data_IF_982449851680
#
_entry.id   IF_982449851680
#
_cell.length_a   1.000
_cell.length_b   1.000
_cell.length_c   1.000
_cell.angle_alpha   90.00
_cell.angle_beta   90.00
_cell.angle_gamma   90.00
#
_symmetry.space_group_name_H-M   'P 1'
#
loop_
_entity.id
_entity.type
_entity.pdbx_description
1 polymer ?
#
# COMPACT_ATOMS: atom_id res chain seq x y z
N UNK A 1 20.75 -5.19 -2.34
CA UNK A 1 19.45 -5.28 -2.09
C UNK A 1 19.02 -6.47 -2.14
N UNK A 2 17.97 -6.40 -0.78
CA UNK A 2 17.52 -7.91 -0.73
C UNK A 2 15.67 -7.52 -0.25
N UNK A 3 14.60 -8.31 -0.54
CA UNK A 3 13.76 -7.92 -0.71
C UNK A 3 12.52 -8.81 0.25
N UNK A 4 11.83 -8.65 1.22
CA UNK A 4 11.32 -9.91 1.91
C UNK A 4 9.54 -9.30 1.93
N UNK A 5 8.66 -9.94 1.12
CA UNK A 5 6.95 -9.89 1.40
C UNK A 5 6.82 -10.16 2.84
N UNK A 6 6.25 -9.01 4.22
CA UNK A 6 5.25 -9.36 4.98
C UNK A 6 4.01 -9.56 5.02
N UNK A 7 2.98 -10.62 5.30
CA UNK A 7 1.56 -9.94 5.83
C UNK A 7 1.54 -9.55 7.10
N UNK A 8 0.89 -8.08 6.73
CA UNK A 8 0.56 -7.43 8.00
C UNK A 8 -0.75 -7.98 8.42
N UNK A 9 -1.85 -8.26 7.59
CA UNK A 9 -3.01 -9.08 8.20
C UNK A 9 -4.13 -8.86 6.97
N UNK A 10 -5.26 -9.83 6.85
CA UNK A 10 -6.08 -9.64 6.37
C UNK A 10 -7.50 -9.05 6.93
N UNK A 11 -8.55 -8.41 5.59
CA UNK A 11 -9.32 -7.43 5.85
C UNK A 11 -10.41 -7.93 4.57
N UNK A 12 -11.80 -7.10 4.69
CA UNK A 12 -12.60 -6.93 4.25
C UNK A 12 -13.01 -5.50 3.65
N UNK A 13 -13.14 -5.45 2.72
CA UNK A 13 -13.88 -3.83 2.37
C UNK A 13 -15.26 -3.75 1.34
N UNK A 14 -16.05 -3.36 1.03
CA UNK A 14 -17.39 -3.76 0.30
C UNK A 14 -16.74 -3.17 -1.00
N UNK A 15 -17.58 -4.68 -1.55
CA UNK A 15 -17.12 -4.40 -3.50
C UNK A 15 -17.46 -3.27 -3.96
N UNK A 16 -18.67 -2.70 -3.88
CA UNK A 16 -19.05 -1.71 -4.65
C UNK A 16 -18.04 -0.35 -4.57
N UNK A 17 -17.62 -0.20 -3.03
CA UNK A 17 -16.87 0.47 -2.85
C UNK A 17 -15.35 0.78 -3.71
N UNK A 18 -15.25 -0.68 -3.53
CA UNK A 18 -13.70 -0.96 -4.29
C UNK A 18 -13.37 -0.75 -5.81
N UNK A 19 -14.84 -1.02 -6.13
CA UNK A 19 -14.99 -1.21 -7.80
C UNK A 19 -15.66 -0.11 -8.34
N UNK A 20 -16.26 1.25 -7.28
CA UNK A 20 -16.79 2.17 -7.65
C UNK A 20 -18.20 2.38 -8.61
N UNK A 21 -18.12 2.64 -10.04
CA UNK A 21 -19.12 2.53 -10.64
C UNK A 21 -18.96 1.14 -11.57
N UNK A 22 -18.27 0.07 -11.46
CA UNK A 22 -18.23 -1.17 -12.37
C UNK A 22 -19.27 -1.98 -11.44
N UNK A 23 -20.39 -2.57 -12.34
CA UNK A 23 -21.12 -3.18 -11.86
C UNK A 23 -20.60 -4.59 -11.38
N UNK A 24 -21.45 -4.89 -10.25
CA UNK A 24 -21.26 -6.02 -9.45
C UNK A 24 -20.88 -7.55 -10.17
N UNK A 25 -21.74 -7.86 -11.40
CA UNK A 25 -21.42 -9.15 -12.04
C UNK A 25 -20.46 -9.22 -13.36
N UNK A 26 -19.78 -7.83 -13.26
CA UNK A 26 -18.33 -7.63 -13.68
C UNK A 26 -17.43 -7.71 -12.87
N UNK A 27 -16.84 -7.37 -11.83
CA UNK A 27 -15.95 -7.29 -10.64
C UNK A 27 -15.96 -8.61 -9.93
N UNK A 28 -17.04 -9.23 -9.63
CA UNK A 28 -16.92 -10.60 -8.75
C UNK A 28 -16.41 -11.61 -9.14
N UNK A 29 -16.09 -11.14 -10.65
CA UNK A 29 -15.74 -12.65 -11.95
C UNK A 29 -13.94 -12.80 -11.11
N UNK A 30 -13.65 -11.60 -10.73
CA UNK A 30 -11.80 -11.65 -10.26
C UNK A 30 -12.23 -11.43 -8.81
N UNK A 31 -12.89 -10.78 -8.07
CA UNK A 31 -12.85 -10.41 -6.66
C UNK A 31 -14.43 -10.69 -5.88
N UNK A 32 -14.15 -12.35 -5.73
CA UNK A 32 -15.70 -12.90 -4.81
C UNK A 32 -16.38 -11.93 -4.06
N UNK A 33 -17.34 -11.47 -3.50
CA UNK A 33 -17.77 -10.93 -2.70
C UNK A 33 -18.99 -12.23 -1.35
N UNK A 34 -18.33 -11.94 -0.40
CA UNK A 34 -19.46 -12.00 1.23
C UNK A 34 -20.76 -11.94 0.94
N UNK A 35 -21.32 -12.65 1.86
CA UNK A 35 -23.30 -11.91 1.93
C UNK A 35 -23.43 -10.99 2.39
N UNK A 36 -22.39 -10.11 2.25
CA UNK A 36 -22.54 -8.64 3.24
C UNK A 36 -21.59 -7.90 1.69
N UNK A 37 -22.00 -8.24 0.79
CA UNK A 37 -20.93 -7.62 -0.28
C UNK A 37 -19.16 -6.93 -0.12
N UNK A 38 -18.89 -8.10 0.39
CA UNK A 38 -17.20 -7.74 1.58
C UNK A 38 -16.56 -8.71 0.26
N UNK A 39 -15.46 -7.74 -0.65
CA UNK A 39 -14.65 -8.15 -1.17
C UNK A 39 -13.06 -9.25 0.07
N UNK A 40 -12.61 -9.97 -0.12
CA UNK A 40 -11.19 -9.84 0.36
C UNK A 40 -10.09 -9.23 -0.04
N UNK A 41 -9.49 -8.76 1.24
CA UNK A 41 -8.38 -8.15 0.67
C UNK A 41 -7.14 -8.71 1.90
N UNK A 42 -5.55 -8.05 1.26
CA UNK A 42 -5.05 -8.30 1.87
C UNK A 42 -3.85 -6.84 2.68
N UNK A 43 -3.36 -6.88 3.59
CA UNK A 43 -2.21 -5.95 4.08
C UNK A 43 -0.98 -6.62 3.57
N UNK A 44 -0.10 -6.54 2.74
CA UNK A 44 1.08 -7.25 2.49
C UNK A 44 1.97 -5.90 2.38
N UNK A 45 3.06 -5.98 3.34
CA UNK A 45 4.11 -4.68 3.33
C UNK A 45 5.17 -5.21 2.72
N UNK A 46 6.17 -4.67 2.33
CA UNK A 46 7.59 -5.16 1.74
C UNK A 46 8.65 -4.52 2.39
N UNK A 47 10.00 -5.21 3.25
CA UNK A 47 11.05 -4.65 3.73
C UNK A 47 11.97 -5.02 2.59
N UNK A 48 12.68 -3.84 2.61
CA UNK A 48 14.05 -3.55 1.75
C UNK A 48 14.93 -3.58 2.73
N UNK A 49 16.17 -4.41 2.56
CA UNK A 49 17.25 -4.24 3.10
C UNK A 49 18.65 -4.09 1.78
N UNK A 50 19.20 -2.94 2.44
CA UNK A 50 20.55 -2.17 1.49
C UNK A 50 21.25 -1.82 2.49
N UNK A 51 22.20 -2.14 2.10
CA UNK A 51 23.62 -2.04 3.31
C UNK A 51 23.18 -1.55 4.84
N UNK A 52 22.91 -0.87 5.71
CA UNK A 52 23.03 -0.97 6.64
C UNK A 52 21.22 0.01 6.73
N UNK A 53 20.71 0.18 5.79
CA UNK A 53 18.86 0.64 5.90
C UNK A 53 18.08 -0.34 5.53
N UNK A 54 17.00 -0.58 6.46
CA UNK A 54 16.52 -1.25 6.62
C UNK A 54 15.03 -0.97 6.49
N UNK A 55 14.04 -0.86 5.22
CA UNK A 55 13.20 0.28 5.19
C UNK A 55 12.10 -0.62 4.80
N UNK A 56 10.71 -0.30 5.89
CA UNK A 56 9.57 -1.24 5.52
C UNK A 56 8.44 -0.37 4.76
N UNK A 57 8.00 -0.92 3.55
CA UNK A 57 6.96 0.25 2.98
C UNK A 57 5.92 -0.54 3.38
N UNK A 58 4.76 0.47 3.89
CA UNK A 58 4.15 0.67 4.59
C UNK A 58 3.75 -0.36 6.12
N UNK A 59 2.76 -0.61 6.85
CA UNK A 59 2.95 -0.91 8.05
C UNK A 59 1.42 -1.88 8.21
N UNK A 60 0.18 -1.78 6.72
CA UNK A 60 -0.84 -2.61 7.18
C UNK A 60 -1.70 -1.76 8.54
N UNK A 61 -2.93 -1.79 8.76
CA UNK A 61 -3.87 -1.04 9.68
C UNK A 61 -3.45 -1.61 10.92
N UNK A 62 -2.44 -2.06 11.62
CA UNK A 62 -2.66 -2.61 12.89
C UNK A 62 -3.74 -3.29 13.55
N UNK A 63 -3.12 -2.82 15.03
CA UNK A 63 -4.71 -3.72 16.03
C UNK A 63 -4.76 -2.92 17.24
N UNK A 64 -4.74 -1.11 17.08
CA UNK A 64 -5.08 -0.26 18.59
C UNK A 64 -6.12 -0.15 18.27
N UNK A 65 -6.98 0.13 17.47
CA UNK A 65 -8.54 0.42 17.61
C UNK A 65 -9.27 -0.68 18.48
N UNK A 66 -10.29 -0.40 19.02
CA UNK A 66 -10.72 -1.68 19.10
C UNK A 66 -12.09 -2.22 18.75
N UNK A 67 -12.85 -3.30 19.05
CA UNK A 67 -13.74 -4.19 18.30
C UNK A 67 -14.76 -3.60 17.46
N UNK A 68 -15.13 -2.22 18.18
CA UNK A 68 -16.24 -1.44 17.31
C UNK A 68 -15.73 -0.76 15.81
N UNK A 69 -14.57 -0.81 15.51
CA UNK A 69 -13.45 -0.22 14.26
C UNK A 69 -13.53 -1.19 13.63
N UNK A 70 -13.06 -2.46 14.32
CA UNK A 70 -12.49 -3.96 13.51
C UNK A 70 -13.49 -4.68 12.70
N UNK A 71 -15.13 -4.94 13.55
CA UNK A 71 -16.13 -4.84 13.35
C UNK A 71 -16.46 -4.66 11.67
N UNK A 72 -15.97 -3.26 11.16
CA UNK A 72 -16.17 -3.17 9.94
C UNK A 72 -15.83 -3.77 8.79
N UNK A 73 -14.11 -4.20 8.76
CA UNK A 73 -13.49 -4.90 8.03
C UNK A 73 -13.34 -6.50 7.90
N UNK A 74 -14.21 -6.86 9.00
CA UNK A 74 -14.30 -8.35 9.05
C UNK A 74 -12.74 -8.74 8.62
N UNK A 75 -11.95 -8.48 9.91
CA UNK A 75 -10.66 -9.35 9.72
C UNK A 75 -10.95 -10.76 9.55
N UNK A 76 -9.67 -11.82 9.35
CA UNK A 76 -9.55 -12.55 8.60
C UNK A 76 -7.93 -13.38 8.43
N UNK A 77 -7.64 -14.35 8.92
CA UNK A 77 -6.21 -15.25 9.00
C UNK A 77 -5.68 -14.62 10.02
N UNK A 78 -4.80 -15.42 10.58
CA UNK A 78 -3.24 -15.33 11.72
C UNK A 78 -1.98 -14.30 11.43
N UNK A 79 -2.39 -13.58 10.60
CA UNK A 79 -1.41 -12.45 10.15
C UNK A 79 -1.18 -11.43 11.02
N UNK A 80 0.35 -11.25 11.44
CA UNK A 80 0.44 -9.78 11.71
C UNK A 80 1.98 -9.33 11.23
N UNK A 81 1.95 -7.98 11.17
CA UNK A 81 3.54 -7.16 10.71
C UNK A 81 4.19 -8.22 11.59
N UNK A 82 4.44 -7.69 13.21
CA UNK A 82 5.37 -8.08 13.76
C UNK A 82 6.08 -9.75 13.74
N UNK A 83 4.36 -10.32 14.09
CA UNK A 83 5.09 -12.05 13.25
C UNK A 83 6.26 -12.41 11.77
N UNK A 84 5.57 -11.86 11.00
CA UNK A 84 6.38 -11.72 9.66
C UNK A 84 7.61 -10.88 9.76
N UNK A 85 7.84 -9.96 9.98
CA UNK A 85 9.15 -9.41 10.55
C UNK A 85 10.21 -10.32 11.20
N UNK A 86 9.25 -11.21 12.21
CA UNK A 86 10.49 -12.21 13.27
C UNK A 86 10.79 -13.52 12.45
N UNK A 87 9.44 -13.82 11.71
CA UNK A 87 9.69 -15.06 10.70
C UNK A 87 10.76 -14.62 9.45
N UNK A 88 11.09 -13.29 8.97
CA UNK A 88 11.79 -12.63 8.42
C UNK A 88 13.30 -12.80 8.91
N UNK A 89 13.53 -13.00 10.33
CA UNK A 89 14.51 -12.86 11.05
C UNK A 89 14.82 -11.36 11.67
N UNK A 90 13.59 -10.28 11.57
CA UNK A 90 14.09 -8.93 11.84
C UNK A 90 13.02 -8.53 13.34
N UNK A 91 13.52 -7.31 13.89
CA UNK A 91 12.93 -7.17 15.12
C UNK A 91 12.66 -5.39 14.62
N UNK A 92 11.56 -5.17 14.90
CA UNK A 92 10.77 -3.68 14.89
C UNK A 92 11.70 -2.87 15.40
N UNK A 93 12.87 -2.97 16.42
CA UNK A 93 13.67 -2.01 16.98
C UNK A 93 15.10 -1.98 15.33
N UNK A 94 15.18 -3.11 14.67
CA UNK A 94 15.82 -3.16 13.42
C UNK A 94 15.65 -1.90 12.22
N UNK A 95 14.43 -1.99 12.22
CA UNK A 95 13.73 -0.84 11.20
C UNK A 95 14.58 0.25 10.86
N UNK A 96 14.86 0.81 10.21
CA UNK A 96 16.19 2.18 9.98
C UNK A 96 14.96 3.32 9.62
N UNK A 97 13.87 3.16 8.68
CA UNK A 97 12.67 3.72 7.77
C UNK A 97 11.34 2.98 7.87
N UNK A 98 10.69 3.85 8.23
CA UNK A 98 9.35 3.50 7.63
C UNK A 98 9.02 4.43 6.11
N UNK A 99 8.44 3.57 5.49
CA UNK A 99 8.21 4.85 4.05
C UNK A 99 6.24 4.34 3.56
N UNK A 100 5.56 5.10 4.42
CA UNK A 100 4.43 5.42 3.98
C UNK A 100 4.20 5.44 2.86
N UNK A 101 3.48 5.01 1.96
CA UNK A 101 2.86 5.46 0.59
C UNK A 101 2.15 6.25 0.05
N UNK A 102 1.09 5.94 1.47
CA UNK A 102 -0.07 7.29 2.00
C UNK A 102 -0.73 6.88 3.21
N UNK A 103 -1.45 7.75 3.82
CA UNK A 103 -1.45 8.08 5.34
C UNK A 103 -2.96 7.37 5.27
N UNK A 104 -3.85 6.63 4.89
CA UNK A 104 -4.91 5.72 4.92
C UNK A 104 -4.89 4.97 5.90
N UNK A 105 -5.84 4.34 7.13
CA UNK A 105 -5.53 3.75 8.34
C UNK A 105 -4.88 2.44 7.90
N UNK A 106 -5.08 1.79 6.62
CA UNK A 106 -4.63 0.56 6.13
C UNK A 106 -3.13 -0.09 5.67
N UNK A 107 -2.80 1.52 5.60
CA UNK A 107 -1.49 1.43 5.43
C UNK A 107 -0.72 2.00 6.08
N UNK A 108 -0.84 3.24 7.31
CA UNK A 108 -0.04 3.20 8.26
C UNK A 108 -0.64 3.06 9.39
N UNK A 109 -1.65 2.14 9.58
CA UNK A 109 -2.57 1.99 10.89
C UNK A 109 -1.40 1.30 12.11
N UNK A 110 -0.28 0.29 11.60
CA UNK A 110 0.34 -0.34 11.99
C UNK A 110 1.67 0.24 12.52
N UNK A 111 2.67 1.44 11.88
CA UNK A 111 3.36 2.59 12.53
C UNK A 111 3.11 2.89 13.73
N UNK A 112 2.17 2.86 14.68
CA UNK A 112 1.76 3.08 15.27
C UNK A 112 1.15 2.24 16.27
N UNK A 113 1.86 1.98 17.81
CA UNK A 113 1.05 0.86 18.77
C UNK A 113 0.51 1.85 20.46
N UNK A 114 0.32 0.73 20.91
CA UNK A 114 -0.36 1.01 22.29
C UNK A 114 0.79 0.70 23.17
N UNK A 115 1.84 1.19 24.44
CA UNK A 115 2.44 1.21 24.96
C UNK A 115 1.51 0.10 26.23
N UNK A 116 2.75 0.08 27.61
CA UNK A 116 1.68 -0.79 28.38
C UNK A 116 1.01 0.13 29.52
N UNK A 117 0.80 1.26 29.39
CA UNK A 117 0.09 2.27 29.89
C UNK A 117 -0.78 2.34 28.85
N UNK A 118 -1.22 2.06 27.44
CA UNK A 118 -2.68 2.42 26.71
C UNK A 118 -1.48 3.78 26.14
N UNK A 119 -0.52 4.36 26.18
CA UNK A 119 -0.08 5.69 25.28
C UNK A 119 0.45 5.20 23.89
N UNK A 120 -0.53 5.87 22.49
CA UNK A 120 0.03 5.99 21.53
C UNK A 120 1.58 6.19 21.10
N UNK A 121 2.31 5.41 20.73
CA UNK A 121 3.67 5.31 20.77
C UNK A 121 4.16 4.75 19.08
N UNK A 122 5.51 4.98 17.99
CA UNK A 122 6.22 4.77 17.28
C UNK A 122 6.00 3.40 17.42
N UNK A 123 6.00 2.57 16.63
CA UNK A 123 5.73 0.78 16.66
C UNK A 123 7.26 0.66 16.45
N UNK A 124 7.97 1.38 15.55
CA UNK A 124 9.17 1.17 15.11
C UNK A 124 9.97 2.42 16.07
N UNK A 125 10.89 2.22 16.87
CA UNK A 125 11.23 3.21 17.96
C UNK A 125 12.49 4.00 17.29
N UNK A 126 13.20 3.24 16.55
CA UNK A 126 14.44 3.69 15.63
C UNK A 126 14.44 4.21 14.13
N UNK A 127 13.54 3.81 13.82
CA UNK A 127 12.71 4.25 12.62
C UNK A 127 12.75 6.44 12.11
N UNK A 128 13.06 6.28 11.18
CA UNK A 128 12.56 7.69 10.59
C UNK A 128 11.20 7.80 9.56
N UNK A 129 10.01 8.08 9.61
CA UNK A 129 8.89 8.33 9.23
C UNK A 129 8.63 9.19 8.12
N UNK A 130 8.94 8.19 6.64
CA UNK A 130 8.50 8.77 5.35
C UNK A 130 7.52 8.96 4.96
N UNK A 131 6.87 10.18 4.54
CA UNK A 131 5.79 10.66 4.03
C UNK A 131 6.37 12.18 2.73
N UNK A 132 5.25 11.77 1.54
CA UNK A 132 5.26 12.73 0.99
C UNK A 132 4.59 14.36 1.49
N UNK A 133 5.52 15.48 1.83
CA UNK A 133 5.02 16.61 2.60
C UNK A 133 3.36 16.98 2.45
N UNK A 134 3.47 16.90 1.05
CA UNK A 134 1.84 17.66 0.30
C UNK A 134 0.63 16.54 0.85
N UNK A 135 1.08 15.22 1.03
CA UNK A 135 -0.14 14.23 1.73
C UNK A 135 0.03 14.74 3.07
N UNK A 136 0.87 14.93 3.43
CA UNK A 136 0.74 14.98 5.32
C UNK A 136 -0.07 16.03 5.27
N UNK A 137 0.38 17.57 4.97
CA UNK A 137 -0.39 18.54 4.85
C UNK A 137 -2.05 18.27 4.42
N UNK A 138 -2.35 17.45 3.50
CA UNK A 138 -3.59 16.69 2.92
C UNK A 138 -4.30 15.82 3.65
N UNK A 139 -3.63 14.78 4.88
CA UNK A 139 -4.00 14.05 5.95
C UNK A 139 -4.30 14.84 7.06
N UNK A 140 -3.50 15.82 7.52
CA UNK A 140 -3.61 16.53 8.87
C UNK A 140 -4.95 17.68 8.23
N UNK A 141 -5.50 17.82 7.56
CA UNK A 141 -6.68 18.75 7.25
C UNK A 141 -7.38 17.91 5.84
N UNK A 142 -8.16 17.03 6.12
CA UNK A 142 -8.82 16.06 5.44
C UNK A 142 -9.92 16.42 4.83
N UNK A 143 -10.33 16.54 3.34
CA UNK A 143 -11.38 16.75 3.09
C UNK A 143 -12.48 15.57 3.69
N UNK A 144 -14.00 16.17 3.40
CA UNK A 144 -15.13 15.57 4.08
C UNK A 144 -15.10 13.87 3.34
N UNK A 145 -14.70 13.79 2.55
CA UNK A 145 -14.59 12.37 1.98
C UNK A 145 -13.67 11.24 2.03
N UNK A 146 -12.46 11.74 2.48
CA UNK A 146 -11.06 10.93 2.87
C UNK A 146 -11.00 11.29 4.55
N UNK A 147 -11.82 12.19 5.01
CA UNK A 147 -11.52 12.63 6.81
C UNK A 147 -11.53 10.87 7.65
N UNK A 148 -12.62 10.15 7.09
CA UNK A 148 -12.59 8.77 7.35
C UNK A 148 -11.50 7.92 7.69
N UNK A 149 -10.81 8.08 6.43
CA UNK A 149 -9.51 7.43 6.54
C UNK A 149 -8.46 7.94 7.27
N UNK A 150 -8.36 9.48 7.43
CA UNK A 150 -7.26 9.82 8.23
C UNK A 150 -6.97 9.30 9.90
N UNK A 151 -6.88 8.54 10.19
CA UNK A 151 -7.13 9.07 11.93
C UNK A 151 -5.99 9.11 12.51
N UNK A 152 -6.06 10.35 12.99
CA UNK A 152 -5.13 11.13 14.25
C UNK A 152 -3.97 10.59 14.88
N UNK A 153 -4.72 9.49 15.33
CA UNK A 153 -3.79 8.80 16.58
C UNK A 153 -3.26 7.67 15.52
N UNK A 154 -2.68 7.71 14.25
CA UNK A 154 -1.89 7.16 13.49
C UNK A 154 -0.84 8.36 12.76
N UNK A 155 -1.30 9.46 13.12
CA UNK A 155 -0.39 10.61 12.51
C UNK A 155 -0.06 11.24 13.97
N UNK A 156 -0.96 11.85 14.71
CA UNK A 156 0.05 12.92 15.70
C UNK A 156 1.43 11.79 16.14
N UNK A 157 1.58 10.53 16.58
CA UNK A 157 2.93 10.25 17.18
C UNK A 157 4.13 10.37 16.71
N UNK A 158 4.11 10.05 15.32
CA UNK A 158 5.22 9.84 14.04
C UNK A 158 5.81 11.80 14.62
N UNK A 159 4.41 12.53 14.20
CA UNK A 159 5.36 14.03 14.32
C UNK A 159 5.55 14.35 15.90
N UNK A 160 4.98 14.07 16.66
CA UNK A 160 5.26 14.64 18.60
C UNK A 160 6.58 14.11 18.81
N UNK A 161 7.11 12.55 18.19
CA UNK A 161 8.54 12.57 18.65
C UNK A 161 9.51 12.39 17.67
N UNK A 162 9.26 13.48 16.56
CA UNK A 162 10.56 14.31 16.26
C UNK A 162 10.79 12.73 14.68
N UNK A 163 10.11 11.56 14.77
CA UNK A 163 10.39 10.97 13.58
C UNK A 163 10.28 10.92 12.08
N UNK A 164 9.10 11.99 11.73
CA UNK A 164 8.63 12.71 10.88
C UNK A 164 9.54 12.88 9.71
N UNK A 165 9.84 12.54 8.57
CA UNK A 165 10.61 13.33 7.66
C UNK A 165 9.59 13.08 5.90
N UNK A 166 10.30 14.31 5.46
CA UNK A 166 9.62 14.52 4.10
C UNK A 166 10.42 13.88 2.95
N UNK A 167 8.99 13.73 1.63
CA UNK A 167 10.04 13.75 -0.13
C UNK A 167 9.02 14.97 -0.58
N UNK A 168 10.16 15.71 -0.78
CA UNK A 168 9.04 17.19 -1.05
C UNK A 168 9.33 17.41 -2.94
N UNK A 169 9.80 16.17 -3.24
CA UNK A 169 9.98 16.30 -5.28
C UNK A 169 8.31 16.31 -5.46
N UNK A 170 8.56 17.03 -6.10
CA UNK A 170 7.02 17.40 -7.42
C UNK A 170 7.18 16.32 -8.60
N UNK A 171 8.38 16.07 -9.15
CA UNK A 171 8.55 15.12 -10.41
C UNK A 171 7.35 14.06 -10.11
N UNK A 172 6.77 13.26 -11.21
CA UNK A 172 5.85 12.38 -10.99
C UNK A 172 6.66 10.80 -11.14
N UNK A 173 8.27 11.12 -11.43
CA UNK A 173 8.81 9.78 -11.52
C UNK A 173 10.27 10.43 -10.82
N UNK A 174 10.42 10.56 -9.63
CA UNK A 174 11.42 10.86 -8.98
C UNK A 174 12.52 9.89 -8.67
N UNK A 175 13.27 9.97 -9.50
CA UNK A 175 15.04 8.73 -9.87
C UNK A 175 15.99 9.12 -8.65
N UNK A 176 15.86 10.29 -7.68
CA UNK A 176 17.27 10.55 -7.08
C UNK A 176 16.11 10.45 -5.45
N UNK A 177 16.88 9.75 -4.85
CA UNK A 177 15.66 9.45 -3.43
C UNK A 177 16.22 9.23 -2.65
N UNK A 178 16.36 9.14 -1.42
CA UNK A 178 17.56 8.75 -0.46
C UNK A 178 17.39 7.23 0.30
N UNK A 179 17.08 6.87 -0.88
CA UNK A 179 16.65 5.17 -0.92
C UNK A 179 17.48 4.40 -2.16
N UNK A 180 17.57 3.08 -1.68
CA UNK A 180 17.53 2.24 -2.97
C UNK A 180 16.47 1.96 -3.90
N UNK A 181 15.54 2.68 -4.20
CA UNK A 181 14.61 2.85 -5.17
C UNK A 181 13.68 4.09 -5.84
N UNK A 182 13.49 4.21 -6.77
CA UNK A 182 12.83 5.24 -7.40
C UNK A 182 11.31 5.32 -7.25
N UNK A 183 10.82 6.80 -7.07
CA UNK A 183 9.34 6.74 -6.42
C UNK A 183 8.36 7.40 -7.89
N UNK A 184 6.91 6.40 -7.92
CA UNK A 184 6.55 7.24 -9.04
C UNK A 184 5.49 7.91 -7.73
N UNK A 185 4.99 9.11 -8.19
CA UNK A 185 3.89 10.14 -7.81
C UNK A 185 2.69 9.76 -8.34
N UNK A 186 1.87 9.60 -7.76
CA UNK A 186 -0.03 9.41 -8.17
C UNK A 186 -0.63 10.32 -6.64
N UNK A 187 -2.07 10.96 -7.62
CA UNK A 187 -2.54 11.90 -7.02
C UNK A 187 -4.52 11.57 -6.90
N UNK A 188 -4.54 10.72 -7.98
CA UNK A 188 -6.23 10.32 -8.07
C UNK A 188 -6.57 9.62 -7.04
N UNK A 189 -5.96 8.54 -6.02
CA UNK A 189 -6.57 8.03 -5.14
C UNK A 189 -6.92 9.19 -3.85
N UNK A 190 -5.34 9.67 -3.80
CA UNK A 190 -4.89 10.67 -2.94
C UNK A 190 -4.11 11.77 -2.92
N UNK A 191 -3.72 12.79 -2.41
CA UNK A 191 -2.99 14.02 -2.86
C UNK A 191 -1.54 13.06 -2.56
N UNK A 192 -0.47 12.90 -3.52
CA UNK A 192 0.45 12.55 -3.42
C UNK A 192 0.78 11.04 -3.05
N UNK A 193 0.30 10.09 -3.04
CA UNK A 193 0.66 8.74 -2.77
C UNK A 193 1.81 8.52 -3.80
N UNK A 194 2.66 7.60 -3.64
CA UNK A 194 4.32 7.10 -3.44
C UNK A 194 4.27 5.72 -4.24
N UNK A 195 4.78 5.45 -5.28
CA UNK A 195 4.38 4.04 -6.01
C UNK A 195 6.42 3.70 -5.54
N UNK A 196 6.70 2.93 -4.78
CA UNK A 196 8.48 2.32 -5.17
C UNK A 196 8.87 1.82 -6.52
N UNK A 197 9.91 1.73 -7.25
CA UNK A 197 9.60 1.44 -8.30
C UNK A 197 11.50 0.53 -7.98
N UNK A 198 12.01 -0.78 -7.66
CA UNK A 198 12.82 -1.55 -7.51
C UNK A 198 13.37 -2.16 -8.93
N UNK A 199 14.62 -1.89 -8.58
CA UNK A 199 15.67 -2.59 -9.32
C UNK A 199 15.98 -4.26 -8.58
N UNK A 200 15.67 -5.38 -8.93
CA UNK A 200 15.95 -6.31 -8.27
C UNK A 200 16.36 -7.69 -8.96
N UNK A 201 17.11 -8.25 -8.41
CA UNK A 201 17.74 -9.54 -9.56
C UNK A 201 17.29 -9.12 -11.17
N UNK A 202 17.56 -8.32 -11.56
CA UNK A 202 17.30 -7.74 -13.43
C UNK A 202 15.83 -7.86 -13.27
N UNK A 203 15.08 -7.56 -12.48
CA UNK A 203 13.69 -6.76 -12.75
C UNK A 203 13.37 -5.73 -11.65
N UNK A 204 12.40 -5.49 -12.92
CA UNK A 204 11.76 -4.08 -12.13
C UNK A 204 10.21 -4.33 -11.57
N UNK A 205 10.23 -3.48 -10.08
CA UNK A 205 8.98 -3.99 -9.33
C UNK A 205 8.70 -2.81 -9.32
N UNK A 206 7.08 -2.75 -9.28
CA UNK A 206 6.59 -1.65 -8.49
C UNK A 206 5.83 -1.93 -7.13
N UNK A 207 6.05 -1.40 -6.08
CA UNK A 207 4.82 -1.51 -4.96
C UNK A 207 3.29 -0.57 -5.76
N UNK A 208 2.48 -1.28 -5.56
CA UNK A 208 1.04 -0.84 -6.89
C UNK A 208 0.28 -0.08 -5.76
N UNK A 209 0.66 -0.42 -4.55
CA UNK A 209 -0.22 0.13 -3.09
C UNK A 209 -1.70 -0.02 -3.87
N UNK A 210 -2.52 1.41 -4.02
CA UNK A 210 -3.94 2.15 -4.04
C UNK A 210 -4.06 2.37 -5.46
N UNK A 211 -3.01 2.66 -6.66
CA UNK A 211 -3.43 2.36 -8.19
C UNK A 211 -3.71 1.20 -8.81
N UNK A 212 -3.23 0.13 -8.37
CA UNK A 212 -3.52 -1.51 -8.70
C UNK A 212 -3.93 -2.32 -7.46
N UNK A 213 -4.84 -1.85 -6.45
CA UNK A 213 -5.04 -2.77 -5.50
C UNK A 213 -5.36 -4.13 -5.72
N UNK A 214 -5.67 -4.85 -6.72
CA UNK A 214 -5.89 -5.94 -7.01
C UNK A 214 -5.85 -6.46 -8.42
N UNK A 215 -5.46 -7.30 -8.98
CA UNK A 215 -5.87 -8.10 -10.20
C UNK A 215 -6.93 -7.46 -11.02
N UNK A 216 -8.02 -7.55 -9.84
CA UNK A 216 -9.84 -6.91 -10.53
C UNK A 216 -9.04 -5.45 -10.79
N UNK A 217 -8.24 -4.70 -10.66
CA UNK A 217 -8.28 -2.97 -10.57
C UNK A 217 -7.35 -2.81 -11.99
N UNK A 218 -6.61 -4.03 -12.85
CA UNK A 218 -5.95 -3.90 -13.63
C UNK A 218 -6.72 -3.07 -14.92
N UNK A 219 -8.07 -3.57 -15.15
CA UNK A 219 -8.41 -2.63 -16.21
C UNK A 219 -9.01 -1.01 -16.14
N UNK A 220 -8.39 -0.50 -17.13
CA UNK A 220 -8.37 1.20 -17.19
C UNK A 220 -9.47 1.51 -16.46
N UNK A 221 -10.96 0.87 -16.94
CA UNK A 221 -12.24 1.88 -16.14
C UNK A 221 -12.63 1.33 -14.71
N UNK A 222 -11.80 0.42 -14.11
CA UNK A 222 -12.03 -0.15 -13.29
C UNK A 222 -11.33 0.73 -11.85
N UNK A 223 -11.31 1.02 -11.11
CA UNK A 223 -11.17 2.18 -10.67
C UNK A 223 -11.85 2.42 -9.42
N UNK A 224 -10.91 2.51 -7.63
CA UNK A 224 -12.14 2.27 -6.70
C UNK A 224 -13.44 4.02 -6.67
N UNK A 225 -14.06 3.31 -5.89
CA UNK A 225 -15.14 4.49 -5.39
C UNK A 225 -14.77 5.46 -4.36
N UNK A 226 -13.29 4.69 -3.57
CA UNK A 226 -12.48 5.48 -2.67
C UNK A 226 -11.74 6.71 -2.82
N UNK A 227 -11.40 6.52 -4.77
CA UNK A 227 -10.55 7.52 -5.54
C UNK A 227 -10.99 8.92 -5.42
N UNK A 228 -10.40 10.12 -4.92
CA UNK A 228 -10.76 11.31 -4.63
C UNK A 228 -10.81 12.07 -6.07
N UNK A 229 -9.77 11.92 -6.87
CA UNK A 229 -10.00 12.55 -7.86
C UNK A 229 -9.93 11.08 -9.48
N UNK A 230 -10.97 10.65 -9.07
CA UNK A 230 -11.37 9.55 -10.39
C UNK A 230 -11.19 9.41 -11.81
N UNK A 231 -10.87 10.82 -12.55
CA UNK A 231 -11.05 11.41 -13.45
C UNK A 231 -9.07 11.07 -13.92
N UNK A 232 -8.40 11.38 -12.77
CA UNK A 232 -7.03 12.05 -12.69
C UNK A 232 -6.64 10.12 -12.56
N UNK A 233 -7.06 9.78 -11.48
CA UNK A 233 -6.82 8.11 -11.68
C UNK A 233 -6.76 7.67 -13.05
N UNK A 234 -7.63 7.65 -13.78
CA UNK A 234 -7.95 7.05 -15.07
C UNK A 234 -7.14 7.67 -16.13
N UNK A 235 -6.29 8.84 -15.53
CA UNK A 235 -5.33 9.19 -16.90
C UNK A 235 -3.94 8.40 -16.40
N UNK A 236 -3.43 8.45 -14.70
CA UNK A 236 -2.75 7.95 -14.17
C UNK A 236 -2.51 7.04 -14.43
N UNK A 237 -3.37 5.67 -14.33
CA UNK A 237 -3.21 4.03 -14.55
C UNK A 237 -3.06 3.90 -16.45
N UNK A 238 -3.55 4.58 -16.82
CA UNK A 238 -3.33 4.81 -18.35
C UNK A 238 -1.90 4.65 -18.52
N UNK A 239 -1.24 5.99 -18.45
CA UNK A 239 0.10 6.25 -18.03
C UNK A 239 0.85 4.93 -17.70
N UNK A 240 0.98 4.77 -16.57
CA UNK A 240 1.45 3.69 -15.97
C UNK A 240 1.32 2.17 -16.76
N UNK A 241 0.14 1.87 -16.81
CA UNK A 241 0.44 0.39 -17.43
C UNK A 241 1.01 0.73 -18.66
N UNK A 242 0.63 1.62 -19.60
CA UNK A 242 2.10 1.89 -20.88
C UNK A 242 3.72 1.52 -20.44
N UNK A 243 3.81 2.69 -19.09
CA UNK A 243 5.32 2.73 -18.91
C UNK A 243 5.21 1.14 -17.84
N UNK A 244 4.42 0.33 -17.31
CA UNK A 244 4.73 -0.50 -16.98
C UNK A 244 4.88 -1.67 -18.31
N UNK A 245 4.52 -1.73 -19.60
CA UNK A 245 4.44 -2.33 -20.68
C UNK A 245 5.91 -2.08 -21.09
N UNK A 246 6.14 -0.80 -21.09
CA UNK A 246 7.27 -0.86 -21.92
C UNK A 246 8.84 -0.62 -21.08
N UNK A 247 8.88 -0.85 -19.48
CA UNK A 247 9.49 -0.82 -18.72
C UNK A 247 9.73 -2.39 -18.41
N UNK A 248 8.76 -3.53 -18.76
CA UNK A 248 8.80 -4.25 -18.19
C UNK A 248 8.64 -4.86 -16.82
N UNK A 249 7.74 -3.86 -16.24
CA UNK A 249 7.35 -3.55 -14.83
C UNK A 249 6.63 -5.00 -14.43
N UNK A 250 6.84 -5.74 -13.13
CA UNK A 250 5.95 -6.53 -12.31
C UNK A 250 5.77 -5.28 -10.78
N UNK A 251 4.55 -5.57 -10.85
CA UNK A 251 3.71 -5.20 -10.14
C UNK A 251 3.57 -6.24 -8.35
N UNK A 252 3.70 -5.48 -7.61
CA UNK A 252 3.66 -6.02 -6.21
C UNK A 252 2.41 -5.50 -5.57
N UNK A 253 1.46 -6.59 -5.13
CA UNK A 253 0.12 -6.06 -5.12
C UNK A 253 -0.05 -6.04 -3.17
N UNK A 254 -0.42 -4.86 -3.27
CA UNK A 254 -0.38 -5.05 -1.16
C UNK A 254 -1.90 -5.62 -0.89
N UNK A 255 -2.57 -5.19 -1.59
CA UNK A 255 -4.14 -5.72 -1.17
C UNK A 255 -4.69 -6.93 -1.42
N UNK A 256 -4.01 -7.63 -2.71
CA UNK A 256 -4.68 -8.55 -3.18
C UNK A 256 -4.09 -10.31 -2.52
N UNK A 257 -4.86 -10.77 -1.98
CA UNK A 257 -4.73 -11.93 -1.00
C UNK A 257 -4.20 -12.96 -1.69
N UNK A 258 -4.72 -13.30 -3.23
CA UNK A 258 -4.17 -14.64 -3.82
C UNK A 258 -2.74 -14.64 -4.94
N UNK A 259 -2.87 -12.95 -5.65
CA UNK A 259 -1.71 -12.64 -6.00
C UNK A 259 -0.47 -11.24 -5.74
N UNK A 260 0.52 -11.94 -5.09
CA UNK A 260 1.33 -11.35 -4.44
C UNK A 260 2.01 -10.38 -5.51
N UNK A 261 2.72 -11.17 -6.69
CA UNK A 261 3.98 -10.41 -7.74
C UNK A 261 3.16 -10.71 -8.95
N UNK A 262 2.99 -10.10 -9.80
CA UNK A 262 2.36 -10.24 -11.21
C UNK A 262 2.95 -10.12 -12.26
N UNK A 263 3.15 -10.23 -13.61
CA UNK A 263 3.41 -9.79 -15.08
C UNK A 263 2.14 -9.48 -15.82
N UNK A 264 2.55 -8.47 -16.55
CA UNK A 264 1.40 -7.88 -17.42
C UNK A 264 1.57 -8.69 -18.81
N UNK A 265 0.74 -8.33 -19.45
CA UNK A 265 0.46 -8.50 -20.84
C UNK A 265 -0.44 -7.46 -21.71
N UNK A 266 0.12 -7.06 -22.83
CA UNK A 266 -0.93 -6.33 -23.83
C UNK A 266 -2.23 -7.15 -24.50
N UNK A 267 -2.85 -7.06 -24.89
CA UNK A 267 -4.06 -7.63 -25.27
C UNK A 267 -5.20 -6.91 -25.94
N UNK A 268 -5.87 -7.02 -27.51
CA UNK A 268 -6.87 -6.67 -27.89
C UNK A 268 -7.53 -5.83 -27.08
N UNK A 269 -8.16 -5.64 -25.71
CA UNK A 269 -8.68 -4.93 -24.90
C UNK A 269 -7.86 -4.31 -23.92
N UNK A 270 -6.75 -4.20 -23.86
CA UNK A 270 -5.43 -3.28 -23.15
C UNK A 270 -4.64 -4.13 -22.11
N UNK A 271 -3.85 -3.70 -21.58
CA UNK A 271 -3.40 -4.56 -20.62
C UNK A 271 -3.76 -5.42 -19.51
N UNK A 272 -3.59 -6.35 -19.34
CA UNK A 272 -4.20 -7.29 -18.90
C UNK A 272 -2.95 -8.39 -17.64
N UNK A 273 -3.34 -9.04 -16.92
CA UNK A 273 -2.93 -10.26 -15.96
C UNK A 273 -2.22 -11.30 -16.70
N UNK A 274 -1.04 -11.63 -16.80
CA UNK A 274 -0.22 -12.74 -17.62
C UNK A 274 -0.10 -13.32 -17.04
N UNK A 275 0.83 -13.51 -15.53
CA UNK A 275 1.06 -14.36 -14.56
C UNK A 275 1.20 -13.98 -13.08
N UNK A 276 0.92 -14.73 -12.03
CA UNK A 276 0.77 -14.65 -10.89
C UNK A 276 1.88 -15.35 -10.13
N UNK A 277 2.75 -15.07 -9.67
CA UNK A 277 3.93 -15.28 -8.80
C UNK A 277 3.36 -15.27 -7.20
N UNK A 278 4.69 -16.07 -6.38
CA UNK A 278 4.77 -15.93 -5.06
C UNK A 278 6.56 -15.33 -4.92
N UNK A 279 6.45 -14.66 -4.54
CA UNK A 279 8.24 -13.99 -4.43
C UNK A 279 9.38 -15.26 -4.14
N UNK A 280 9.01 -15.56 -3.47
CA UNK A 280 10.05 -16.55 -2.94
C UNK A 280 9.91 -18.12 -4.48
N UNK A 281 8.91 -18.00 -5.22
CA UNK A 281 9.16 -18.80 -6.54
C UNK A 281 9.22 -18.20 -7.49
N UNK A 282 9.03 -16.59 -7.57
CA UNK A 282 10.15 -15.90 -8.16
C UNK A 282 11.39 -16.03 -8.35
N UNK A 283 12.17 -15.65 -7.48
CA UNK A 283 13.52 -15.19 -6.85
C UNK A 283 13.94 -16.31 -6.27
#
# INVERSE_FOLDING_TARGET
MELFPLEAGNFRLDGGAMFGVVPKTLWERTNPSDAKNRIEMASRCLLVEEGEQLILIDTGMGNKQGDSFFRHYGLWGDYSLISSLARAGFHPDDITDVFLTHLHFDHCGGAINKDGSGTLVPAFKNARYWVHQKHWEWAISPNAREKASFLTENLNPIETTGQLNFIQDEERHIKETPFPFEILLMNGHTEKQMLPVFKYKGQKIVYAADLIPTVGHIPIPYIMGYDTRPLETLKEKDWFMKLAMEENYMLFLEHDPYNELISLKETEKGVRLDQSFTFEHFF
#
